data_IF_946830354203
#
_entry.id   IF_946830354203
#
_cell.length_a   1.000
_cell.length_b   1.000
_cell.length_c   1.000
_cell.angle_alpha   90.00
_cell.angle_beta   90.00
_cell.angle_gamma   90.00
#
_symmetry.space_group_name_H-M   'P 1'
#
loop_
_entity.id
_entity.type
_entity.pdbx_description
1 polymer ?
#
# COMPACT_ATOMS: atom_id res chain seq x y z
N UNK A 1 45.91 -5.88 -5.04
CA UNK A 1 46.35 -4.40 -4.65
C UNK A 1 46.41 -3.63 -5.19
N UNK A 2 45.57 -2.80 -5.85
CA UNK A 2 45.29 -1.90 -6.25
C UNK A 2 44.28 -0.72 -5.96
N UNK A 3 44.47 0.41 -5.37
CA UNK A 3 44.42 1.04 -4.09
C UNK A 3 42.82 1.58 -4.39
N UNK A 4 42.03 1.98 -3.44
CA UNK A 4 40.82 3.13 -3.58
C UNK A 4 41.33 4.59 -3.54
N UNK A 5 41.41 5.58 -4.87
CA UNK A 5 41.15 6.72 -4.51
C UNK A 5 39.85 7.71 -4.64
N UNK A 6 39.33 8.06 -3.06
CA UNK A 6 38.36 8.54 -2.38
C UNK A 6 38.45 10.32 -3.39
N UNK A 7 37.68 10.49 -4.62
CA UNK A 7 37.77 11.93 -5.01
C UNK A 7 36.03 12.31 -4.76
N UNK A 8 36.34 13.02 -3.79
CA UNK A 8 34.99 14.17 -2.84
C UNK A 8 34.75 15.10 -4.80
N UNK A 9 33.67 15.31 -4.72
CA UNK A 9 33.14 16.41 -5.77
C UNK A 9 32.01 15.32 -6.83
N UNK A 10 31.73 14.60 -7.04
CA UNK A 10 30.75 14.57 -8.20
C UNK A 10 29.60 15.03 -8.51
N UNK A 11 29.07 16.00 -9.15
CA UNK A 11 27.98 16.36 -9.54
C UNK A 11 27.21 15.13 -9.56
N UNK A 12 26.28 14.57 -9.04
CA UNK A 12 24.95 13.52 -9.37
C UNK A 12 24.53 14.11 -11.09
N UNK A 13 25.46 13.30 -12.19
CA UNK A 13 25.21 13.46 -13.15
C UNK A 13 24.12 12.51 -12.92
N UNK A 14 22.59 12.78 -13.34
CA UNK A 14 21.80 12.17 -13.42
C UNK A 14 21.34 11.43 -14.72
N UNK A 15 22.00 10.34 -14.87
CA UNK A 15 22.10 9.74 -16.51
C UNK A 15 20.86 8.87 -15.97
N UNK A 16 19.69 9.37 -16.21
CA UNK A 16 18.68 8.70 -16.89
C UNK A 16 18.84 8.04 -17.82
N UNK A 17 18.53 6.56 -17.72
CA UNK A 17 19.01 5.89 -19.09
C UNK A 17 18.11 6.15 -20.27
N UNK A 18 19.56 6.04 -21.58
CA UNK A 18 18.14 6.75 -22.78
C UNK A 18 17.28 5.83 -23.32
N UNK A 19 16.08 6.19 -22.99
CA UNK A 19 14.70 5.70 -23.43
C UNK A 19 14.41 4.44 -22.63
N UNK A 20 13.21 4.03 -21.87
CA UNK A 20 12.53 3.21 -21.63
C UNK A 20 11.58 2.90 -23.02
N UNK A 21 12.06 1.74 -23.51
CA UNK A 21 11.05 1.71 -24.56
C UNK A 21 9.80 1.23 -24.66
N UNK A 22 8.43 1.63 -25.63
CA UNK A 22 7.71 1.24 -25.27
C UNK A 22 7.14 -0.04 -24.48
N UNK A 23 7.97 -1.27 -25.22
CA UNK A 23 7.73 -2.24 -24.49
C UNK A 23 8.19 -2.68 -23.68
N UNK A 24 8.87 -2.03 -23.27
CA UNK A 24 9.08 -2.40 -21.63
C UNK A 24 8.10 -1.84 -20.25
N UNK A 25 7.39 -0.75 -21.10
CA UNK A 25 6.24 -0.05 -20.60
C UNK A 25 5.33 -0.78 -20.53
N UNK A 26 5.09 -1.61 -21.47
CA UNK A 26 3.86 -2.70 -21.40
C UNK A 26 4.33 -3.62 -20.64
N UNK A 27 5.85 -4.25 -20.72
CA UNK A 27 5.58 -5.69 -20.11
C UNK A 27 5.06 -5.19 -18.26
N UNK A 28 6.20 -4.08 -17.71
CA UNK A 28 6.03 -3.82 -16.34
C UNK A 28 4.52 -3.82 -16.16
N UNK A 29 3.50 -2.69 -17.35
CA UNK A 29 2.51 -2.32 -16.96
C UNK A 29 1.30 -3.89 -16.90
N UNK A 30 2.21 -4.84 -17.15
CA UNK A 30 1.42 -5.82 -17.40
C UNK A 30 1.61 -7.12 -15.84
N UNK A 31 3.02 -6.41 -15.40
CA UNK A 31 2.89 -7.03 -14.35
C UNK A 31 2.31 -6.75 -13.36
N UNK A 32 2.59 -5.16 -13.30
CA UNK A 32 2.07 -4.35 -12.49
C UNK A 32 0.19 -5.11 -12.28
N UNK A 33 -0.64 -5.11 -13.54
CA UNK A 33 -1.87 -5.99 -13.24
C UNK A 33 -2.04 -7.12 -13.10
N UNK A 34 -1.13 -8.18 -13.09
CA UNK A 34 -0.96 -9.20 -12.76
C UNK A 34 -0.52 -9.30 -10.86
N UNK A 35 0.21 -8.64 -10.72
CA UNK A 35 0.57 -8.53 -9.37
C UNK A 35 -0.69 -8.25 -8.57
N UNK A 36 -1.58 -6.76 -8.91
CA UNK A 36 -2.83 -5.86 -8.78
C UNK A 36 -3.95 -6.84 -8.24
N UNK A 37 -3.88 -7.60 -9.57
CA UNK A 37 -5.31 -9.12 -9.86
C UNK A 37 -4.93 -10.11 -8.91
N UNK A 38 -3.92 -10.60 -8.82
CA UNK A 38 -3.54 -11.55 -7.48
C UNK A 38 -3.77 -11.39 -5.73
N UNK A 39 -3.79 -10.23 -5.94
CA UNK A 39 -4.19 -9.08 -4.51
C UNK A 39 -6.09 -9.18 -4.62
N UNK A 40 -6.66 -9.49 -5.33
CA UNK A 40 -8.30 -9.49 -5.32
C UNK A 40 -8.29 -11.02 -4.61
N UNK A 41 -7.93 -11.79 -5.18
CA UNK A 41 -8.09 -13.70 -4.48
C UNK A 41 -7.51 -13.62 -3.06
N UNK A 42 -6.26 -12.93 -2.24
CA UNK A 42 -5.68 -13.20 -1.35
C UNK A 42 -7.41 -13.10 -0.11
N UNK A 43 -7.01 -14.27 0.36
CA UNK A 43 -7.86 -14.35 1.76
C UNK A 43 -6.95 -13.70 2.62
N UNK A 44 -8.45 -12.24 3.73
CA UNK A 44 -8.23 -11.58 4.35
C UNK A 44 -6.54 -11.84 5.09
N UNK A 45 -5.75 -11.17 4.69
CA UNK A 45 -4.71 -11.15 5.85
C UNK A 45 -4.56 -11.20 7.77
N UNK A 46 -3.63 -11.99 8.15
CA UNK A 46 -4.11 -11.55 9.89
C UNK A 46 -3.62 -10.74 10.33
N UNK A 47 -3.04 -9.14 9.62
CA UNK A 47 -3.12 -8.18 10.34
C UNK A 47 -3.70 -6.90 9.41
N UNK A 48 -4.45 -5.93 10.49
CA UNK A 48 -5.10 -5.02 9.97
C UNK A 48 -4.21 -3.85 9.36
N UNK A 49 -2.39 -3.50 9.93
CA UNK A 49 -1.71 -3.02 9.92
C UNK A 49 -1.39 -2.69 7.95
N UNK A 50 -0.32 -1.03 8.05
CA UNK A 50 0.33 -0.87 6.49
C UNK A 50 0.74 -2.20 6.52
N UNK A 51 2.03 -2.76 7.46
CA UNK A 51 2.94 -3.33 6.76
C UNK A 51 2.36 -4.80 6.77
N UNK A 52 2.47 -5.88 5.88
CA UNK A 52 1.72 -7.20 5.28
C UNK A 52 0.67 -7.02 5.92
N UNK A 53 -0.37 -6.18 5.87
CA UNK A 53 -1.67 -6.17 6.51
C UNK A 53 -2.64 -5.67 5.39
N UNK A 54 -4.14 -5.57 5.93
CA UNK A 54 -5.05 -5.08 5.08
C UNK A 54 -5.16 -4.22 4.51
N UNK A 55 -4.34 -2.98 5.45
CA UNK A 55 -3.99 -1.40 4.78
C UNK A 55 -3.53 -1.13 3.88
N UNK A 56 -2.25 -2.46 3.78
CA UNK A 56 -1.08 -2.25 2.62
C UNK A 56 -1.74 -2.93 1.47
N UNK A 57 -2.50 -3.43 1.67
CA UNK A 57 -3.16 -3.83 0.26
C UNK A 57 -4.27 -3.07 -0.35
N UNK A 58 -5.29 -2.52 0.45
CA UNK A 58 -5.98 -1.07 0.17
C UNK A 58 -5.26 -0.21 -0.26
N UNK A 59 -4.08 0.25 -0.06
CA UNK A 59 -3.34 1.64 -0.16
C UNK A 59 -3.09 1.26 -1.55
N UNK A 60 -2.35 0.08 -1.66
CA UNK A 60 -1.88 -0.53 -2.71
C UNK A 60 -2.71 -0.29 -4.35
N UNK A 61 -4.06 -0.76 -3.91
CA UNK A 61 -4.88 -0.59 -4.68
C UNK A 61 -5.48 0.84 -4.90
N UNK A 62 -5.88 1.45 -4.02
CA UNK A 62 -5.87 2.72 -4.45
C UNK A 62 -5.17 3.53 -5.02
N UNK A 63 -4.06 3.56 -4.81
CA UNK A 63 -2.70 4.09 -5.83
C UNK A 63 -2.86 3.43 -7.34
N UNK A 64 -3.05 2.33 -7.34
CA UNK A 64 -3.40 1.93 -8.69
C UNK A 64 -4.45 2.25 -9.41
N UNK A 65 -5.55 2.64 -8.87
CA UNK A 65 -6.64 2.82 -9.44
C UNK A 65 -6.86 4.86 -9.47
N UNK A 66 -6.00 5.30 -8.53
CA UNK A 66 -5.71 6.87 -8.63
C UNK A 66 -5.25 7.17 -10.39
N UNK A 67 -3.62 6.16 -9.98
CA UNK A 67 -2.58 6.58 -10.98
C UNK A 67 -3.27 6.04 -12.40
N UNK A 68 -3.56 4.62 -12.94
CA UNK A 68 -4.53 3.77 -14.27
C UNK A 68 -5.34 4.77 -14.27
N UNK A 69 -6.63 5.59 -13.51
CA UNK A 69 -7.60 5.54 -13.67
C UNK A 69 -8.77 4.62 -13.56
N UNK A 70 -8.61 3.54 -13.22
CA UNK A 70 -9.13 1.92 -13.35
C UNK A 70 -9.93 1.91 -11.95
N UNK A 71 -11.26 1.63 -12.58
CA UNK A 71 -12.01 1.66 -11.08
C UNK A 71 -12.38 0.34 -10.94
N UNK A 72 -11.80 -0.50 -11.89
CA UNK A 72 -12.55 -2.04 -11.53
C UNK A 72 -12.11 -2.76 -10.50
N UNK A 73 -11.47 -2.54 -9.12
CA UNK A 73 -11.04 -3.28 -7.76
C UNK A 73 -12.16 -2.09 -6.88
N UNK A 74 -12.41 -1.04 -7.25
CA UNK A 74 -13.42 -0.17 -6.75
C UNK A 74 -14.40 -0.90 -5.32
N UNK A 75 -14.90 -1.38 -5.60
CA UNK A 75 -16.12 -3.17 -5.19
C UNK A 75 -14.87 -3.83 -4.35
N UNK A 76 -13.70 -4.48 -4.17
CA UNK A 76 -13.07 -5.35 -3.54
C UNK A 76 -12.40 -4.36 -2.27
N UNK A 77 -11.87 -3.12 -2.95
CA UNK A 77 -11.68 -1.90 -1.78
C UNK A 77 -12.87 -1.66 -0.55
N UNK A 78 -13.67 -1.86 -1.23
CA UNK A 78 -14.98 -0.71 -0.03
C UNK A 78 -14.92 -2.21 0.64
N UNK A 79 -15.36 -3.49 0.09
CA UNK A 79 -15.51 -4.94 0.85
C UNK A 79 -14.25 -5.04 1.79
N UNK A 80 -12.88 -4.42 1.17
CA UNK A 80 -11.83 -4.46 2.37
C UNK A 80 -11.74 -3.31 3.35
N UNK A 81 -12.29 -2.21 3.42
CA UNK A 81 -12.51 -1.68 3.78
C UNK A 81 -13.31 -1.53 4.99
N UNK A 82 -14.50 -2.43 4.67
CA UNK A 82 -15.54 -2.61 5.62
C UNK A 82 -15.60 -3.47 6.79
N UNK A 83 -13.88 -4.36 6.32
CA UNK A 83 -13.59 -5.50 7.16
C UNK A 83 -12.76 -5.05 8.12
N UNK A 84 -12.23 -3.53 7.85
CA UNK A 84 -11.24 -3.55 8.44
C UNK A 84 -11.15 -3.64 10.60
N UNK A 85 -12.90 -3.05 10.92
CA UNK A 85 -13.13 -3.31 11.65
C UNK A 85 -12.82 -4.90 12.76
N UNK A 86 -12.87 -5.82 11.77
CA UNK A 86 -12.17 -7.39 12.45
C UNK A 86 -10.75 -6.97 12.94
N UNK A 87 -10.38 -6.41 12.26
CA UNK A 87 -8.64 -6.02 12.74
C UNK A 87 -8.73 -4.93 14.25
N UNK A 88 -9.66 -5.46 15.01
CA UNK A 88 -9.99 -3.30 16.01
C UNK A 88 -10.70 -3.74 17.18
N UNK A 89 -9.47 -3.77 18.58
CA UNK A 89 -10.51 -3.61 19.94
C UNK A 89 -10.82 -2.42 20.29
N UNK A 90 -11.80 -2.28 20.95
CA UNK A 90 -12.26 -1.02 21.54
C UNK A 90 -12.05 -1.25 23.22
N UNK A 91 -11.83 -0.39 23.49
CA UNK A 91 -10.62 0.05 25.08
C UNK A 91 -11.30 1.80 25.20
N UNK A 92 -11.97 1.94 26.28
CA UNK A 92 -12.42 2.83 26.88
C UNK A 92 -13.02 3.92 25.62
N UNK A 93 -14.05 3.80 24.99
CA UNK A 93 -14.63 4.09 24.00
C UNK A 93 -13.48 4.10 22.73
N UNK A 94 -12.09 4.07 22.54
CA UNK A 94 -11.28 4.22 21.44
C UNK A 94 -11.13 2.69 20.66
N UNK A 95 -11.22 2.76 19.29
CA UNK A 95 -10.52 1.52 18.75
C UNK A 95 -9.10 1.43 18.56
N UNK A 96 -8.20 0.61 18.65
CA UNK A 96 -7.64 0.42 18.31
C UNK A 96 -7.07 -1.29 17.44
N UNK A 97 -6.10 -0.59 16.69
CA UNK A 97 -5.45 -1.99 15.44
C UNK A 97 -4.86 -2.88 16.38
N UNK A 98 -5.14 -3.97 16.60
CA UNK A 98 -4.25 -5.28 16.60
C UNK A 98 -3.64 -5.53 16.16
N UNK A 99 -1.81 -5.69 16.67
CA UNK A 99 -1.12 -6.00 15.70
C UNK A 99 -1.32 -7.68 15.25
N UNK A 100 -0.07 -7.64 14.61
CA UNK A 100 -0.26 -9.32 13.62
C UNK A 100 0.01 -10.27 14.56
N UNK A 101 0.17 -10.07 15.73
CA UNK A 101 0.47 -10.68 16.91
C UNK A 101 -0.57 -11.04 18.04
N UNK A 102 -1.69 -9.88 17.92
CA UNK A 102 -2.69 -9.59 18.94
C UNK A 102 -2.45 -9.34 20.39
N UNK A 103 -1.29 -9.09 20.45
CA UNK A 103 -0.48 -8.93 21.83
C UNK A 103 -0.36 -7.94 22.67
N UNK A 104 -0.18 -6.85 21.44
CA UNK A 104 -0.09 -4.68 21.80
C UNK A 104 -1.48 -4.02 20.71
N UNK A 105 -1.69 -3.20 21.75
CA UNK A 105 -2.47 -1.79 20.78
C UNK A 105 -1.04 -1.26 20.40
N UNK A 106 -1.45 -1.03 19.33
CA UNK A 106 0.16 0.05 18.81
C UNK A 106 -0.98 1.02 17.41
N UNK A 107 -0.16 2.23 17.84
CA UNK A 107 -0.63 3.72 17.21
C UNK A 107 -0.28 3.96 15.89
N UNK A 108 1.35 3.58 15.93
CA UNK A 108 2.66 3.67 14.49
C UNK A 108 2.04 3.55 13.26
N UNK A 109 2.45 4.22 12.68
CA UNK A 109 1.99 4.10 11.09
C UNK A 109 1.98 2.93 10.18
N UNK A 110 3.50 1.93 10.64
CA UNK A 110 3.42 0.51 10.05
C UNK A 110 2.16 -0.18 10.93
N UNK A 111 2.04 -0.51 11.75
CA UNK A 111 1.25 -1.53 12.42
C UNK A 111 0.38 -1.01 13.25
N UNK A 112 -0.27 0.04 13.65
CA UNK A 112 -1.17 0.78 14.35
C UNK A 112 -2.19 1.56 13.32
N UNK A 113 -3.14 2.43 13.99
CA UNK A 113 -4.09 3.15 14.11
C UNK A 113 -4.10 4.24 12.51
N UNK A 114 -2.43 4.74 12.54
CA UNK A 114 -2.24 6.20 12.05
C UNK A 114 -2.01 5.41 10.30
N UNK A 115 -1.46 4.20 9.75
CA UNK A 115 -1.66 3.50 8.43
C UNK A 115 -3.12 3.81 8.05
N UNK A 116 -4.29 3.00 8.88
CA UNK A 116 -5.38 3.19 8.66
C UNK A 116 -5.77 4.11 8.81
N UNK A 117 -5.97 5.24 9.13
CA UNK A 117 -6.57 6.56 8.75
C UNK A 117 -6.12 6.81 7.38
N UNK A 118 -4.82 7.01 7.34
CA UNK A 118 -4.21 7.63 6.25
C UNK A 118 -5.14 7.08 4.88
N UNK A 119 -4.99 5.41 5.30
CA UNK A 119 -6.20 4.82 4.00
C UNK A 119 -7.62 5.07 3.63
N UNK A 120 -8.04 5.33 5.04
CA UNK A 120 -9.26 5.74 5.01
C UNK A 120 -9.38 7.16 4.11
N UNK A 121 -8.84 7.96 4.56
CA UNK A 121 -9.06 9.40 4.01
C UNK A 121 -8.14 9.14 2.44
N UNK A 122 -7.64 8.16 2.24
CA UNK A 122 -7.48 8.28 0.57
C UNK A 122 -8.42 7.34 -0.32
N UNK A 123 -9.33 6.66 0.24
CA UNK A 123 -10.49 6.45 -0.32
C UNK A 123 -11.04 7.41 -0.32
N UNK A 124 -11.56 8.35 0.16
CA UNK A 124 -12.68 9.34 0.18
C UNK A 124 -12.80 10.62 -0.48
N UNK A 125 -10.87 10.50 -0.82
CA UNK A 125 -10.09 11.46 -1.59
C UNK A 125 -10.41 10.76 -3.23
N UNK A 126 -10.08 9.58 -3.10
CA UNK A 126 -10.01 8.72 -4.49
C UNK A 126 -11.97 9.04 -4.57
N UNK A 127 -12.36 9.07 -3.96
CA UNK A 127 -14.26 9.17 -3.74
C UNK A 127 -14.67 7.42 -4.10
N UNK A 128 -13.81 6.37 -3.44
CA UNK A 128 -14.32 5.53 -3.21
C UNK A 128 -15.30 5.18 -2.20
N UNK A 129 -16.52 5.83 -1.81
CA UNK A 129 -17.36 5.87 -0.71
C UNK A 129 -17.45 4.15 -0.25
N UNK A 130 -17.92 4.36 1.16
CA UNK A 130 -18.66 3.64 1.89
C UNK A 130 -20.23 3.06 1.48
N UNK A 131 -20.61 2.27 1.50
CA UNK A 131 -22.15 1.92 1.65
C UNK A 131 -22.58 1.84 2.78
#
# INVERSE_FOLDING_TARGET
>A
MVGFEVQKQGKYVNTLPDRVKNSDLEVLTKEIKECVSSIKDISMPKSGGMYYGLAGIIYSLIMYTTVYKDKSFSSAIRTMLNNLQFYTINIDNTLFLIDGTFHNVNVSFPDGNLGLINVIKMAEEAKICFL
#
